data_IF_806138239057
#
_entry.id   IF_806138239057
#
_cell.length_a   1.000
_cell.length_b   1.000
_cell.length_c   1.000
_cell.angle_alpha   90.00
_cell.angle_beta   90.00
_cell.angle_gamma   90.00
#
_symmetry.space_group_name_H-M   'P 1'
#
loop_
_entity.id
_entity.type
_entity.pdbx_description
1 polymer ?
#
# COMPACT_ATOMS: atom_id res chain seq x y z
N UNK A 1 -18.08 10.68 3.63
CA UNK A 1 -16.89 9.77 2.62
C UNK A 1 -17.07 8.88 4.32
N UNK A 2 -16.70 7.77 2.99
CA UNK A 2 -16.13 6.27 4.24
C UNK A 2 -14.73 6.37 4.33
N UNK A 3 -13.98 6.58 5.31
CA UNK A 3 -12.90 6.56 5.48
C UNK A 3 -11.76 5.42 4.88
N UNK A 4 -10.89 4.86 5.12
CA UNK A 4 -10.29 3.85 4.95
C UNK A 4 -8.73 3.89 5.28
N UNK A 5 -8.66 2.95 6.08
CA UNK A 5 -7.19 1.96 6.64
C UNK A 5 -6.23 1.71 5.56
N UNK A 6 -5.41 2.25 5.10
CA UNK A 6 -4.23 1.73 4.79
C UNK A 6 -2.67 0.87 5.61
N UNK A 7 -2.77 -0.02 5.00
CA UNK A 7 -1.37 -0.64 5.80
C UNK A 7 -0.71 -1.93 4.67
N UNK A 8 0.45 -1.28 4.81
CA UNK A 8 1.35 -1.73 4.59
C UNK A 8 2.39 -2.60 4.94
N UNK A 9 2.54 -3.85 4.65
CA UNK A 9 3.29 -5.16 4.84
C UNK A 9 4.71 -5.35 4.63
N UNK A 10 5.39 -6.32 5.39
CA UNK A 10 7.07 -5.99 4.99
C UNK A 10 7.19 -7.08 4.09
N UNK A 11 6.44 -7.33 3.76
CA UNK A 11 6.34 -8.38 1.71
C UNK A 11 6.10 -7.76 0.63
N UNK A 12 5.86 -6.58 1.16
CA UNK A 12 5.20 -5.55 -0.27
C UNK A 12 3.74 -5.67 -0.80
N UNK A 13 3.08 -5.98 0.35
CA UNK A 13 1.87 -5.96 0.15
C UNK A 13 0.99 -4.46 0.87
N UNK A 14 0.39 -3.81 0.08
CA UNK A 14 -0.53 -3.17 0.44
C UNK A 14 -2.04 -3.27 0.13
N UNK A 15 -2.56 -3.14 1.73
CA UNK A 15 -4.05 -3.29 2.06
C UNK A 15 -4.67 -2.24 2.20
N UNK A 16 -5.76 -2.32 1.70
CA UNK A 16 -7.36 -1.38 2.35
C UNK A 16 -7.91 -2.02 3.12
N UNK A 17 -8.24 -1.01 4.15
CA UNK A 17 -9.38 -2.44 5.44
C UNK A 17 -10.24 -1.08 5.48
N UNK A 18 -11.49 -1.65 6.08
CA UNK A 18 -12.46 -1.00 6.56
C UNK A 18 -12.43 -0.37 7.81
N UNK A 19 -12.99 0.91 8.25
CA UNK A 19 -12.36 1.15 9.44
C UNK A 19 -13.62 1.35 10.28
N UNK A 20 -14.92 0.73 9.49
CA UNK A 20 -16.17 0.63 10.14
C UNK A 20 -16.55 -0.82 10.67
N UNK A 21 -15.56 -2.26 10.37
CA UNK A 21 -15.94 -3.30 10.47
C UNK A 21 -15.05 -3.74 12.54
N UNK A 22 -16.45 -3.99 13.15
CA UNK A 22 -16.01 -4.12 14.64
C UNK A 22 -15.02 -5.49 14.58
N UNK A 23 -14.24 -6.12 12.69
CA UNK A 23 -13.38 -7.07 13.05
C UNK A 23 -12.49 -6.61 11.80
N UNK A 24 -11.29 -7.17 11.53
CA UNK A 24 -10.47 -6.70 10.73
C UNK A 24 -11.26 -7.66 9.32
N UNK A 25 -11.81 -6.64 8.36
CA UNK A 25 -11.79 -6.51 7.03
C UNK A 25 -11.00 -6.05 5.64
N UNK A 26 -11.05 -6.90 5.09
CA UNK A 26 -9.82 -6.20 4.03
C UNK A 26 -11.26 -5.81 2.81
N UNK A 27 -10.68 -5.22 2.50
CA UNK A 27 -11.75 -4.30 1.35
C UNK A 27 -10.83 -4.84 -0.03
N UNK A 28 -9.73 -4.75 -0.19
CA UNK A 28 -8.76 -4.50 -1.46
C UNK A 28 -7.25 -4.78 -0.80
N UNK A 29 -6.37 -5.16 -1.62
CA UNK A 29 -5.42 -5.80 -1.37
C UNK A 29 -4.62 -5.37 -3.02
N UNK A 30 -3.22 -5.36 -3.16
CA UNK A 30 -2.25 -4.57 -3.87
C UNK A 30 -0.79 -5.35 -3.57
N UNK A 31 -0.17 -6.24 -4.38
CA UNK A 31 1.37 -6.24 -4.70
C UNK A 31 1.55 -4.75 -5.29
N UNK A 32 2.37 -4.46 -4.61
CA UNK A 32 3.48 -2.69 -4.84
C UNK A 32 4.72 -3.25 -5.46
N UNK A 33 5.19 -4.02 -5.38
CA UNK A 33 6.41 -4.64 -5.93
C UNK A 33 6.62 -6.12 -6.30
N UNK A 34 6.75 -6.31 -7.48
CA UNK A 34 7.08 -8.00 -8.17
C UNK A 34 8.24 -8.22 -8.60
N UNK A 35 9.41 -7.18 -8.25
CA UNK A 35 10.87 -6.96 -8.33
C UNK A 35 11.28 -7.02 -6.92
N UNK A 36 12.73 -7.44 -6.60
CA UNK A 36 13.13 -7.20 -5.76
C UNK A 36 13.93 -5.98 -5.45
N UNK A 37 13.19 -5.28 -4.50
CA UNK A 37 13.85 -3.88 -4.21
C UNK A 37 15.03 -3.99 -2.98
N UNK A 38 15.43 -3.13 -3.11
CA UNK A 38 16.51 -3.04 -1.52
C UNK A 38 15.97 -1.99 -0.63
N UNK A 39 14.99 -1.69 -1.29
CA UNK A 39 13.76 -0.90 -0.30
C UNK A 39 12.33 -0.88 -0.01
N UNK A 40 12.04 -1.09 0.83
CA UNK A 40 10.47 -1.45 0.88
C UNK A 40 9.90 -0.20 0.31
N UNK A 41 8.57 -0.49 -0.08
CA UNK A 41 7.38 0.15 -0.41
C UNK A 41 7.32 1.16 0.88
N UNK A 42 7.31 2.40 0.68
CA UNK A 42 6.65 3.39 1.78
C UNK A 42 5.34 4.59 1.46
N UNK A 43 4.96 4.45 2.38
CA UNK A 43 3.94 5.49 2.69
C UNK A 43 3.99 6.93 3.30
N UNK A 44 3.52 7.80 2.67
CA UNK A 44 3.38 9.12 2.75
C UNK A 44 1.88 9.65 2.61
N UNK A 45 2.29 11.11 2.67
CA UNK A 45 0.66 12.02 2.39
C UNK A 45 0.42 11.71 1.30
N UNK A 46 0.93 11.72 0.34
CA UNK A 46 0.38 12.07 -1.06
C UNK A 46 0.00 10.52 -1.74
N UNK A 47 0.61 9.49 -1.18
CA UNK A 47 0.32 7.52 -1.92
C UNK A 47 1.49 6.80 -1.37
N UNK A 48 1.93 5.66 -2.49
CA UNK A 48 2.73 4.67 -1.84
C UNK A 48 3.98 5.13 -3.08
N UNK A 49 5.25 5.38 -2.23
CA UNK A 49 6.39 4.98 -2.74
C UNK A 49 6.80 3.89 -3.20
N UNK A 50 7.13 3.37 -4.35
CA UNK A 50 7.45 2.43 -4.67
C UNK A 50 8.38 2.29 -5.72
N UNK A 51 9.68 1.41 -5.38
CA UNK A 51 10.85 1.37 -5.95
C UNK A 51 11.25 0.51 -6.70
N UNK A 52 10.90 0.51 -7.92
CA UNK A 52 11.51 -0.44 -8.92
C UNK A 52 13.10 -0.57 -9.18
N UNK A 53 13.70 -1.91 -10.07
CA UNK A 53 14.76 -1.99 -10.32
C UNK A 53 15.16 -0.60 -11.13
N UNK A 54 14.57 0.35 -12.17
CA UNK A 54 15.29 1.43 -12.73
C UNK A 54 14.67 2.89 -11.94
N UNK A 55 13.34 2.86 -11.90
CA UNK A 55 12.48 4.11 -11.54
C UNK A 55 11.80 4.04 -10.03
N UNK A 56 11.87 4.83 -9.80
CA UNK A 56 11.05 5.31 -8.59
C UNK A 56 9.47 5.75 -8.76
N UNK A 57 8.40 5.47 -8.46
CA UNK A 57 6.81 5.88 -8.73
C UNK A 57 6.46 6.10 -8.01
N UNK A 58 5.51 6.79 -7.69
CA UNK A 58 5.01 7.38 -6.54
C UNK A 58 3.12 6.42 -7.19
N UNK A 59 2.55 5.57 -6.34
CA UNK A 59 1.17 5.06 -6.93
C UNK A 59 0.06 6.61 -5.78
N UNK A 60 -0.43 7.10 -6.66
CA UNK A 60 -1.56 7.49 -6.06
C UNK A 60 -2.73 6.90 -5.28
N UNK A 61 -3.66 7.23 -3.88
CA UNK A 61 -4.33 6.65 -4.00
C UNK A 61 -5.80 7.40 -3.72
N UNK A 62 -6.55 7.09 -4.44
CA UNK A 62 -7.90 8.09 -4.31
C UNK A 62 -9.32 7.71 -3.81
#
# INVERSE_FOLDING_TARGET
>A
MQGAVLALRDNGVLQILDPSADQYKLIAEYETSNTASWAPPTLTEDGVLVKGAELLSLWMIR
#
